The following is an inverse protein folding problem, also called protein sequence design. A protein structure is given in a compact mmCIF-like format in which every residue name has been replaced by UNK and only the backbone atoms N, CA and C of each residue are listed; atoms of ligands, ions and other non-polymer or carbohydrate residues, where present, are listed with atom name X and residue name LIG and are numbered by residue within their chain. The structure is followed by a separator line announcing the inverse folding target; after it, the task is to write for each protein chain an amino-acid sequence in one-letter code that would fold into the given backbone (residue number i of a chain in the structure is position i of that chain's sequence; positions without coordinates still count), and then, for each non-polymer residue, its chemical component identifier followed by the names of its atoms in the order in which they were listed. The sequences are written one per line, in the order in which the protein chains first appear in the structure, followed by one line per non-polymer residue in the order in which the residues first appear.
data_IF_552974492746
#
_entry.id   IF_552974492746
#
_cell.length_a   1.000
_cell.length_b   1.000
_cell.length_c   1.000
_cell.angle_alpha   90.00
_cell.angle_beta   90.00
_cell.angle_gamma   90.00
#
_symmetry.space_group_name_H-M   'P 1'
#
loop_
_entity.id
_entity.type
_entity.pdbx_description
1 polymer ?
#
# COMPACT_ATOMS: atom_id res chain seq x y z
N UNK A 1 11.10 -11.70 -30.98
CA UNK A 1 9.58 -12.31 -31.43
C UNK A 1 8.26 -11.86 -30.42
N UNK A 2 8.78 -12.21 -28.72
CA UNK A 2 7.86 -11.64 -27.67
C UNK A 2 6.92 -10.55 -27.56
N UNK A 3 7.58 -9.08 -28.06
CA UNK A 3 7.39 -8.18 -27.57
C UNK A 3 5.98 -7.89 -29.18
N UNK A 4 6.65 -8.52 -30.60
CA UNK A 4 5.81 -8.19 -31.46
C UNK A 4 4.27 -9.26 -31.37
N UNK A 5 4.08 -10.03 -30.73
CA UNK A 5 3.32 -11.11 -29.94
C UNK A 5 2.42 -10.08 -29.08
N UNK A 6 3.21 -9.63 -28.22
CA UNK A 6 2.71 -8.74 -27.16
C UNK A 6 1.70 -7.63 -27.95
N UNK A 7 2.50 -7.09 -28.81
CA UNK A 7 1.61 -5.88 -29.69
C UNK A 7 0.79 -6.41 -30.37
N UNK A 8 0.66 -7.48 -30.77
CA UNK A 8 -0.48 -7.88 -32.20
C UNK A 8 -1.71 -8.23 -31.34
N UNK A 9 -1.39 -9.59 -30.19
CA UNK A 9 -2.73 -10.49 -29.90
C UNK A 9 -2.28 -10.28 -28.49
N UNK A 10 -2.15 -9.16 -27.81
CA UNK A 10 -2.53 -8.53 -26.06
C UNK A 10 -3.95 -7.99 -25.76
N UNK A 11 -4.34 -7.72 -26.47
CA UNK A 11 -5.81 -6.93 -26.35
C UNK A 11 -6.30 -7.78 -25.01
N UNK A 12 -6.75 -8.56 -25.96
CA UNK A 12 -7.46 -9.08 -24.55
C UNK A 12 -7.45 -9.55 -23.21
N UNK A 13 -5.56 -10.15 -23.39
CA UNK A 13 -5.26 -10.24 -22.43
C UNK A 13 -4.81 -8.92 -20.63
N UNK A 14 -4.93 -7.89 -21.43
CA UNK A 14 -4.95 -6.32 -21.32
C UNK A 14 -6.20 -6.23 -20.81
N UNK A 15 -7.25 -6.27 -20.73
CA UNK A 15 -8.28 -5.84 -20.33
C UNK A 15 -8.81 -6.85 -19.49
N UNK A 16 -8.45 -8.01 -19.35
CA UNK A 16 -8.68 -8.89 -18.29
C UNK A 16 -8.00 -8.45 -16.68
N UNK A 17 -5.95 -8.37 -17.75
CA UNK A 17 -5.59 -7.87 -16.58
C UNK A 17 -6.43 -6.26 -15.89
N UNK A 18 -6.58 -5.64 -16.79
CA UNK A 18 -6.86 -3.99 -15.96
C UNK A 18 -8.57 -4.48 -14.97
N UNK A 19 -9.19 -5.31 -15.67
CA UNK A 19 -10.53 -5.54 -15.11
C UNK A 19 -10.08 -6.31 -13.21
N UNK A 20 -9.28 -6.66 -13.33
CA UNK A 20 -8.31 -7.50 -12.46
C UNK A 20 -8.07 -6.21 -11.33
N UNK A 21 -7.10 -5.63 -12.14
CA UNK A 21 -6.05 -4.47 -10.72
C UNK A 21 -6.93 -3.14 -10.59
N UNK A 22 -8.27 -3.24 -11.52
CA UNK A 22 -9.27 -2.12 -11.16
C UNK A 22 -10.09 -3.06 -9.71
N UNK A 23 -10.22 -4.04 -9.40
CA UNK A 23 -10.93 -4.94 -8.28
C UNK A 23 -9.82 -4.95 -7.11
N UNK A 24 -8.80 -5.02 -7.62
CA UNK A 24 -7.57 -5.27 -6.60
C UNK A 24 -7.44 -3.56 -6.08
N UNK A 25 -7.56 -2.43 -6.61
CA UNK A 25 -7.80 -1.31 -6.33
C UNK A 25 -8.57 -0.76 -5.53
N UNK A 26 -10.26 -1.03 -5.50
CA UNK A 26 -11.07 -1.17 -5.05
C UNK A 26 -11.17 -1.91 -3.57
N UNK A 27 -11.12 -3.45 -3.73
CA UNK A 27 -10.52 -3.32 -2.43
C UNK A 27 -9.77 -2.95 -1.24
N UNK A 28 -8.36 -2.48 -1.74
CA UNK A 28 -7.37 -1.43 -1.06
C UNK A 28 -8.10 -0.63 -0.93
N UNK A 29 -8.62 0.52 -1.51
CA UNK A 29 -8.89 1.88 -0.99
C UNK A 29 -10.33 1.51 0.01
N UNK A 30 -11.22 0.50 0.35
CA UNK A 30 -12.31 0.18 0.54
C UNK A 30 -11.63 -0.43 2.29
N UNK A 31 -10.48 -1.00 2.33
CA UNK A 31 -10.07 -1.50 3.24
C UNK A 31 -9.18 -0.48 4.19
N UNK A 32 -8.51 0.47 3.36
CA UNK A 32 -7.77 1.78 4.04
C UNK A 32 -8.78 2.90 4.55
N UNK A 33 -9.88 3.11 3.48
CA UNK A 33 -10.84 3.74 4.51
C UNK A 33 -11.23 3.38 6.17
N UNK A 34 -10.93 2.46 6.36
CA UNK A 34 -11.48 2.16 7.80
C UNK A 34 -10.37 2.15 8.80
N UNK A 35 -9.69 3.02 8.14
CA UNK A 35 -8.24 3.03 9.39
C UNK A 35 -7.92 4.72 9.77
N UNK A 36 -8.67 4.75 10.70
CA UNK A 36 -8.43 6.23 11.31
C UNK A 36 -6.80 6.49 10.96
N UNK A 37 -7.23 8.15 10.61
CA UNK A 37 -5.42 9.10 10.29
C UNK A 37 -4.77 8.88 9.50
N UNK A 38 -5.62 7.44 8.21
CA UNK A 38 -5.02 7.57 7.40
C UNK A 38 -5.19 8.57 6.05
N UNK A 39 -4.72 9.08 5.19
CA UNK A 39 -5.36 9.37 4.02
C UNK A 39 -4.55 9.11 2.60
N UNK A 40 -5.69 8.94 1.83
CA UNK A 40 -4.65 8.51 0.43
C UNK A 40 -5.51 9.06 -0.54
N UNK A 41 -5.01 9.52 -2.23
CA UNK A 41 -5.78 9.23 -3.05
C UNK A 41 -6.02 8.09 -4.38
N UNK A 42 -7.07 8.03 -4.57
CA UNK A 42 -7.65 6.28 -5.11
C UNK A 42 -6.73 6.38 -6.36
N UNK A 43 -5.76 6.10 -6.91
CA UNK A 43 -4.82 6.32 -8.16
C UNK A 43 -5.63 5.89 -9.27
N UNK A 44 -5.75 6.20 -10.39
CA UNK A 44 -6.37 6.14 -11.91
C UNK A 44 -5.74 5.07 -12.61
N UNK A 45 -4.18 5.00 -12.14
CA UNK A 45 -3.40 4.33 -12.76
C UNK A 45 -2.32 3.54 -12.09
N UNK A 46 -1.63 2.48 -12.39
CA UNK A 46 -0.73 2.10 -11.92
C UNK A 46 -0.99 0.59 -11.07
N UNK A 47 -0.21 0.18 -9.63
CA UNK A 47 -0.69 -1.05 -9.08
C UNK A 47 0.07 -0.92 -8.06
N UNK A 48 -0.64 0.45 -7.25
CA UNK A 48 0.12 0.45 -5.47
C UNK A 48 -0.49 2.51 -5.31
N UNK A 49 -0.33 2.55 -4.47
CA UNK A 49 -1.15 3.56 -3.50
C UNK A 49 0.19 4.30 -2.78
N UNK A 50 0.35 5.69 -2.64
CA UNK A 50 0.48 6.43 -1.57
C UNK A 50 -0.32 6.57 -0.36
N UNK A 51 -0.11 5.98 0.82
CA UNK A 51 -0.82 6.40 1.85
C UNK A 51 -0.21 7.31 3.34
N UNK A 52 -0.70 8.52 3.26
CA UNK A 52 0.14 9.16 4.20
C UNK A 52 -0.23 8.59 5.68
N UNK A 53 0.45 8.51 6.24
CA UNK A 53 1.12 7.79 7.79
C UNK A 53 1.50 8.75 8.71
N UNK A 54 1.24 10.68 8.29
CA UNK A 54 2.13 11.20 9.62
C UNK A 54 1.39 11.49 10.51
N UNK A 55 -0.26 11.27 10.59
CA UNK A 55 -0.75 10.84 11.87
C UNK A 55 0.06 10.02 13.16
N UNK A 56 0.83 8.97 12.74
CA UNK A 56 1.26 8.66 13.51
C UNK A 56 2.73 8.43 14.33
N UNK A 57 3.26 10.30 13.49
CA UNK A 57 4.57 10.41 13.68
C UNK A 57 4.81 10.86 15.48
N UNK A 58 5.55 10.99 16.66
CA UNK A 58 5.64 11.23 17.47
C UNK A 58 5.02 9.73 18.39
N UNK A 59 4.73 8.77 18.19
CA UNK A 59 4.10 7.77 18.92
C UNK A 59 5.05 6.64 18.72
N UNK A 60 5.14 5.57 19.07
CA UNK A 60 6.46 4.30 19.31
C UNK A 60 5.91 3.30 18.98
N UNK A 61 6.81 2.39 18.94
CA UNK A 61 6.46 0.66 18.47
C UNK A 61 8.23 0.24 19.28
N UNK A 62 7.54 -0.26 20.23
CA UNK A 62 8.57 -1.33 21.09
C UNK A 62 9.62 -0.64 21.37
N UNK A 63 9.48 0.34 21.85
CA UNK A 63 10.57 1.63 22.71
C UNK A 63 10.64 2.62 21.25
N UNK A 64 10.67 2.28 20.01
CA UNK A 64 11.24 2.82 19.35
C UNK A 64 10.06 4.10 18.56
N UNK A 65 10.71 5.48 18.89
CA UNK A 65 9.35 6.60 17.98
C UNK A 65 9.63 6.50 16.67
N UNK A 66 8.69 7.19 15.85
CA UNK A 66 8.20 6.91 14.82
C UNK A 66 7.91 8.39 14.00
N UNK A 67 9.01 8.79 13.11
CA UNK A 67 9.62 10.02 13.07
C UNK A 67 9.63 10.51 11.78
N UNK A 68 9.25 9.82 10.55
CA UNK A 68 8.98 9.30 8.95
C UNK A 68 8.57 8.07 8.76
N UNK A 69 8.28 8.21 7.30
CA UNK A 69 8.20 7.27 6.33
C UNK A 69 9.33 5.87 6.72
N UNK A 70 10.98 6.21 6.72
CA UNK A 70 11.40 4.77 7.39
C UNK A 70 11.33 4.53 8.67
N UNK A 71 10.93 4.70 9.18
CA UNK A 71 10.67 4.48 11.24
C UNK A 71 9.40 3.94 10.84
N UNK A 72 8.75 4.19 10.05
CA UNK A 72 7.09 3.59 10.02
C UNK A 72 7.18 2.44 9.51
N UNK A 73 7.87 2.32 8.43
CA UNK A 73 7.70 1.21 7.14
C UNK A 73 8.73 -0.38 8.02
N UNK A 74 10.10 0.16 9.24
CA UNK A 74 10.72 -0.66 9.74
C UNK A 74 9.88 -1.24 10.88
N UNK A 75 9.45 -0.48 11.58
CA UNK A 75 8.34 -0.64 13.18
C UNK A 75 7.37 -2.25 12.16
N UNK A 76 6.88 -1.44 11.12
CA UNK A 76 5.61 -2.34 10.80
C UNK A 76 6.08 -3.58 9.43
N UNK A 77 7.57 -3.89 9.78
CA UNK A 77 7.90 -5.08 8.59
C UNK A 77 8.12 -5.67 10.13
N UNK A 78 8.32 -5.15 11.51
CA UNK A 78 9.16 -6.31 12.83
C UNK A 78 7.27 -6.60 12.83
N UNK A 79 6.43 -5.68 12.77
CA UNK A 79 4.95 -6.42 12.75
C UNK A 79 4.72 -7.35 11.85
N UNK A 80 5.22 -7.34 10.80
CA UNK A 80 4.78 -8.63 9.69
C UNK A 80 4.44 -8.06 8.32
N UNK A 81 4.13 -7.10 7.82
CA UNK A 81 3.69 -5.81 6.75
C UNK A 81 5.20 -5.38 6.23
N UNK A 82 5.50 -5.86 5.16
CA UNK A 82 6.11 -4.63 4.12
C UNK A 82 5.74 -3.84 3.71
N UNK A 83 6.39 -2.20 3.53
CA UNK A 83 5.89 -1.38 2.57
C UNK A 83 7.31 -0.45 2.29
N UNK A 84 7.04 0.47 1.27
CA UNK A 84 8.64 0.80 0.81
C UNK A 84 7.98 2.74 1.73
N UNK A 85 9.42 2.56 2.37
CA UNK A 85 8.88 4.22 3.12
C UNK A 85 8.94 5.46 1.30
N UNK A 86 8.25 6.24 1.51
CA UNK A 86 7.67 7.50 0.47
C UNK A 86 9.12 8.50 0.39
N UNK A 87 9.59 8.57 1.04
CA UNK A 87 11.13 8.75 1.69
C UNK A 87 11.75 8.82 0.42
N UNK A 88 11.88 7.36 -0.26
CA UNK A 88 12.71 6.82 -1.30
C UNK A 88 12.48 7.99 -2.55
N UNK A 89 10.90 8.39 -2.76
CA UNK A 89 10.36 8.94 -3.59
C UNK A 89 9.71 10.69 -3.28
N UNK A 90 10.81 11.01 -1.85
CA UNK A 90 10.54 12.70 -2.34
C UNK A 90 9.43 12.98 -0.76
N UNK A 91 8.90 12.41 -0.92
CA UNK A 91 7.21 12.34 0.42
C UNK A 91 7.45 11.25 1.51
N UNK A 92 8.34 11.96 2.71
CA UNK A 92 8.53 11.44 3.72
C UNK A 92 7.50 11.14 4.62
N UNK A 93 6.04 11.79 4.74
CA UNK A 93 4.84 11.49 5.05
C UNK A 93 4.10 10.26 4.79
N UNK A 94 4.49 9.67 3.55
CA UNK A 94 3.83 8.79 3.24
C UNK A 94 4.54 7.26 2.83
N UNK A 95 4.05 6.27 3.01
CA UNK A 95 3.89 4.65 2.44
C UNK A 95 3.70 4.64 0.70
N UNK A 96 4.43 3.60 0.54
CA UNK A 96 3.91 3.03 -0.63
C UNK A 96 3.65 1.20 -0.84
N UNK A 97 2.23 1.15 -0.97
CA UNK A 97 1.51 0.35 -1.01
C UNK A 97 0.96 -0.16 -2.51
N UNK A 98 1.90 -1.87 -2.62
CA UNK A 98 1.42 -2.39 -3.72
C UNK A 98 0.17 -2.97 -3.61
N UNK A 99 -1.02 -3.30 -5.06
CA UNK A 99 -2.40 -4.35 -4.90
C UNK A 99 -1.93 -5.36 -5.56
N UNK A 100 -0.63 -5.44 -6.09
CA UNK A 100 -0.44 -6.88 -6.63
C UNK A 100 -0.48 -8.40 -6.54
N UNK A 101 -1.34 -8.36 -5.36
CA UNK A 101 -1.73 -9.44 -4.79
C UNK A 101 -3.07 -9.79 -4.72
N UNK A 102 -3.36 -10.77 -4.83
CA UNK A 102 -4.96 -11.08 -4.80
C UNK A 102 -5.91 -10.34 -3.24
N UNK A 103 -7.16 -10.15 -3.30
CA UNK A 103 -7.64 -9.19 -2.68
C UNK A 103 -8.03 -9.87 -1.53
N UNK A 104 -8.25 -10.74 -1.30
CA UNK A 104 -7.72 -11.50 0.04
C UNK A 104 -6.79 -11.28 0.82
N UNK A 105 -5.39 -11.18 0.18
CA UNK A 105 -4.10 -10.90 1.25
C UNK A 105 -4.27 -9.57 0.87
N UNK A 106 -4.83 -8.86 0.05
CA UNK A 106 -4.67 -7.19 0.37
C UNK A 106 -5.45 -7.03 1.58
N UNK A 107 -6.73 -7.17 1.92
CA UNK A 107 -8.04 -7.21 3.01
C UNK A 107 -6.69 -7.71 4.14
N UNK A 108 -6.11 -9.03 4.15
CA UNK A 108 -5.37 -9.34 5.90
C UNK A 108 -3.95 -8.61 5.84
N UNK A 109 -3.47 -7.96 5.02
CA UNK A 109 -2.04 -7.16 4.76
C UNK A 109 -2.81 -5.75 5.63
N UNK A 110 -4.18 -5.22 4.78
CA UNK A 110 -4.61 -3.88 5.15
C UNK A 110 -4.86 -3.79 7.28
N UNK A 111 -5.76 -4.93 7.08
CA UNK A 111 -5.93 -5.30 8.39
C UNK A 111 -4.76 -5.13 9.52
N UNK A 112 -3.53 -5.90 8.90
CA UNK A 112 -2.68 -6.16 9.92
C UNK A 112 -1.70 -4.85 10.18
N UNK A 113 -2.34 -3.76 8.80
CA UNK A 113 -1.77 -2.45 9.44
C UNK A 113 -2.17 -1.48 10.27
N UNK A 114 -3.80 -1.83 10.20
CA UNK A 114 -5.14 -0.79 11.08
C UNK A 114 -4.76 -1.73 12.38
N UNK A 115 -4.18 -2.79 12.81
CA UNK A 115 -3.92 -3.43 13.83
C UNK A 115 -2.56 -3.02 14.47
N UNK A 116 -1.42 -2.68 13.77
CA UNK A 116 -0.37 -2.13 14.35
C UNK A 116 -0.28 -0.53 14.95
N UNK A 117 -1.19 -0.04 13.54
CA UNK A 117 -1.53 1.83 14.24
C UNK A 117 -2.29 1.39 15.46
N UNK A 118 -3.44 0.55 15.43
CA UNK A 118 -4.02 0.79 17.07
C UNK A 118 -3.07 0.57 18.13
N UNK A 119 -1.91 -0.54 17.87
CA UNK A 119 -0.94 -1.00 18.91
C UNK A 119 0.10 -0.02 19.11
N UNK A 120 0.05 1.58 18.26
CA UNK A 120 1.07 2.43 18.66
C UNK A 120 0.91 3.46 20.00
N UNK A 121 1.87 3.81 20.64
CA UNK A 121 1.84 4.63 21.86
C UNK A 121 1.90 6.17 22.04
#
# INVERSE_FOLDING_TARGET
YASVTALRDGDAFIADMRAEFARRRETLAEELKKIDGISFSVPDGAFYVFADVSSTYGKSFNGATINGSRDFAAALLDFGVAVIPGAAFGDDDSVRLSYTLPPEEIARGIAKIRDFIASLR
#
